data_IF_949299117183
#
_entry.id   IF_949299117183
#
_cell.length_a   1.000
_cell.length_b   1.000
_cell.length_c   1.000
_cell.angle_alpha   90.00
_cell.angle_beta   90.00
_cell.angle_gamma   90.00
#
_symmetry.space_group_name_H-M   'P 1'
#
loop_
_entity.id
_entity.type
_entity.pdbx_description
1 polymer ?
#
# COMPACT_ATOMS: atom_id res chain seq x y z
N UNK A 1 -10.12 -1.17 21.53
CA UNK A 1 -9.72 -2.18 20.96
C UNK A 1 -8.07 -2.23 19.96
N UNK A 2 -7.14 -2.27 20.34
CA UNK A 2 -6.02 -2.24 19.76
C UNK A 2 -6.08 -3.19 18.61
N UNK A 3 -5.04 -3.06 17.61
CA UNK A 3 -4.92 -4.25 15.89
C UNK A 3 -4.20 -5.49 16.42
N UNK A 4 -3.73 -5.36 17.88
CA UNK A 4 -2.99 -6.86 18.32
C UNK A 4 -3.60 -7.31 19.55
N UNK A 5 -4.92 -6.51 20.06
CA UNK A 5 -4.87 -7.10 21.22
C UNK A 5 -6.50 -6.47 21.52
N UNK A 6 -7.63 -7.22 22.53
CA UNK A 6 -8.74 -6.83 22.60
C UNK A 6 -8.63 -5.87 23.75
N UNK A 7 -7.54 -5.45 24.07
CA UNK A 7 -7.15 -4.88 25.56
C UNK A 7 -8.26 -3.20 25.42
N UNK A 8 -8.53 -2.46 26.94
CA UNK A 8 -9.21 -1.51 26.69
C UNK A 8 -8.52 -0.15 26.26
N UNK A 9 -6.91 -0.81 26.62
CA UNK A 9 -5.82 0.43 26.31
C UNK A 9 -6.17 0.89 24.95
N UNK A 10 -6.11 1.73 24.53
CA UNK A 10 -5.57 2.61 22.89
C UNK A 10 -4.50 2.09 22.17
N UNK A 11 -4.13 0.82 21.77
CA UNK A 11 -2.53 0.80 20.86
C UNK A 11 -2.53 1.81 20.02
N UNK A 12 -1.37 2.50 19.63
CA UNK A 12 -1.13 3.08 18.57
C UNK A 12 -1.12 2.74 17.13
N UNK A 13 -1.68 3.30 16.65
CA UNK A 13 -2.22 2.84 14.94
C UNK A 13 -0.89 2.72 13.67
N UNK A 14 -1.05 1.26 13.28
CA UNK A 14 0.03 1.10 12.50
C UNK A 14 0.41 2.54 11.54
N UNK A 15 -0.65 2.59 10.84
CA UNK A 15 -0.68 3.74 9.84
C UNK A 15 -0.14 5.07 10.41
N UNK A 16 -0.09 5.23 11.61
CA UNK A 16 0.05 6.47 12.26
C UNK A 16 1.39 7.47 11.53
N UNK A 17 2.39 6.65 11.00
CA UNK A 17 3.77 7.27 10.63
C UNK A 17 2.96 7.99 9.03
N UNK A 18 2.72 6.79 8.31
CA UNK A 18 2.42 7.52 6.99
C UNK A 18 1.38 8.55 6.99
N UNK A 19 0.34 8.78 8.01
CA UNK A 19 -0.42 9.25 8.15
C UNK A 19 -0.05 11.02 8.52
N UNK A 20 1.13 11.02 9.34
CA UNK A 20 1.67 12.16 9.50
C UNK A 20 2.60 12.86 8.42
N UNK A 21 3.23 12.13 7.96
CA UNK A 21 3.85 12.33 6.73
C UNK A 21 3.31 12.83 5.22
N UNK A 22 2.07 11.79 5.07
CA UNK A 22 0.93 12.65 4.34
C UNK A 22 0.71 13.88 4.41
N UNK A 23 0.26 14.42 5.98
CA UNK A 23 -0.21 15.93 5.87
C UNK A 23 1.06 16.41 6.21
N UNK A 24 2.20 16.10 6.16
CA UNK A 24 3.64 17.09 6.47
C UNK A 24 3.50 17.82 4.97
N UNK A 25 3.38 16.26 3.88
CA UNK A 25 3.32 16.76 2.52
C UNK A 25 2.34 17.49 2.02
N UNK A 26 0.98 17.31 2.40
CA UNK A 26 0.04 18.40 2.24
C UNK A 26 0.47 19.76 1.96
N UNK A 27 0.77 20.76 3.36
CA UNK A 27 0.81 21.03 4.11
C UNK A 27 2.79 22.13 3.11
N UNK A 28 3.46 20.94 2.88
CA UNK A 28 4.73 21.60 2.19
C UNK A 28 4.40 21.91 0.84
N UNK A 29 3.35 21.14 0.06
CA UNK A 29 2.65 21.56 -1.34
C UNK A 29 2.08 22.39 -1.45
N UNK A 30 1.20 22.82 -0.27
CA UNK A 30 0.46 24.02 -0.15
C UNK A 30 1.51 25.66 -0.35
N UNK A 31 2.30 25.60 0.79
CA UNK A 31 3.44 26.38 0.64
C UNK A 31 4.29 26.34 -0.41
N UNK A 32 4.53 25.26 -1.26
CA UNK A 32 5.51 25.40 -2.57
C UNK A 32 4.47 25.96 -3.57
N UNK A 33 2.89 25.86 -3.54
CA UNK A 33 2.15 26.79 -4.87
C UNK A 33 2.03 27.39 -4.37
N UNK A 34 1.95 28.27 -2.90
CA UNK A 34 1.89 29.67 -2.65
C UNK A 34 2.79 30.23 -3.07
N UNK A 35 4.51 29.82 -3.03
CA UNK A 35 5.67 30.71 -3.26
C UNK A 35 5.85 30.66 -4.91
N UNK A 36 5.48 29.84 -5.57
CA UNK A 36 5.45 29.63 -6.91
C UNK A 36 4.43 30.73 -7.87
N UNK A 37 2.99 30.99 -6.77
CA UNK A 37 1.81 32.12 -7.18
C UNK A 37 3.16 33.38 -6.89
N UNK A 38 3.43 33.67 -5.87
CA UNK A 38 4.67 34.64 -5.36
C UNK A 38 5.38 35.31 -6.52
N UNK A 39 6.13 34.13 -6.61
CA UNK A 39 7.45 34.02 -7.35
C UNK A 39 7.15 34.16 -8.73
N UNK A 40 6.19 33.84 -9.60
CA UNK A 40 5.70 33.99 -10.77
C UNK A 40 5.48 35.21 -11.09
N UNK A 41 4.84 36.47 -10.50
CA UNK A 41 5.24 37.88 -10.54
C UNK A 41 6.63 38.50 -10.61
N UNK A 42 7.10 38.63 -11.28
CA UNK A 42 8.33 39.51 -11.62
C UNK A 42 8.01 40.87 -11.39
N UNK A 43 8.75 41.62 -10.34
CA UNK A 43 8.41 42.75 -10.01
C UNK A 43 9.35 43.86 -10.94
N UNK A 44 8.64 45.00 -11.66
CA UNK A 44 9.67 45.89 -12.05
C UNK A 44 10.02 46.88 -11.08
N UNK A 45 11.65 46.99 -11.29
CA UNK A 45 12.76 47.90 -10.40
C UNK A 45 12.81 48.80 -11.34
N UNK A 46 12.70 50.17 -11.08
CA UNK A 46 13.42 51.62 -11.94
C UNK A 46 14.52 51.97 -10.83
N UNK A 47 15.88 51.74 -11.39
CA UNK A 47 16.97 52.18 -10.43
C UNK A 47 17.09 53.98 -11.44
N UNK A 48 17.66 54.79 -10.51
CA UNK A 48 17.71 56.31 -11.28
C UNK A 48 16.22 57.08 -12.28
N UNK A 49 15.54 56.80 -11.81
CA UNK A 49 14.52 57.43 -12.62
C UNK A 49 13.47 57.53 -11.91
N UNK A 50 12.46 58.45 -12.29
CA UNK A 50 11.19 59.10 -11.62
C UNK A 50 10.22 57.95 -11.66
N UNK A 51 9.39 57.66 -10.30
CA UNK A 51 8.36 57.10 -9.81
C UNK A 51 6.96 57.16 -11.06
N UNK A 52 6.94 55.80 -11.15
CA UNK A 52 5.65 55.57 -12.61
C UNK A 52 4.27 56.34 -12.35
N UNK A 53 3.38 56.82 -12.89
CA UNK A 53 2.17 57.19 -12.24
C UNK A 53 1.09 55.76 -12.35
N UNK A 54 1.75 54.71 -13.44
CA UNK A 54 0.54 53.39 -13.39
C UNK A 54 1.85 52.63 -13.46
N UNK A 55 1.88 51.19 -12.98
CA UNK A 55 2.21 50.65 -13.00
C UNK A 55 1.30 49.21 -13.64
N UNK A 56 1.25 48.38 -14.51
CA UNK A 56 0.36 47.53 -15.05
C UNK A 56 0.82 46.85 -16.38
N UNK A 57 -0.15 45.53 -16.62
CA UNK A 57 0.32 44.82 -18.24
C UNK A 57 0.05 45.47 -19.23
N UNK A 58 -0.62 47.01 -19.65
CA UNK A 58 -1.24 47.16 -20.50
C UNK A 58 -0.30 48.82 -20.38
N UNK A 59 0.53 48.79 -20.11
CA UNK A 59 1.30 50.17 -19.47
C UNK A 59 2.95 50.50 -20.08
N UNK A 60 3.41 51.67 -20.67
CA UNK A 60 4.20 51.80 -21.54
C UNK A 60 4.86 52.44 -20.85
N UNK A 61 6.15 51.98 -20.02
CA UNK A 61 7.09 53.17 -19.26
C UNK A 61 8.38 53.61 -19.91
N UNK A 62 7.89 54.94 -20.28
CA UNK A 62 9.48 55.97 -20.86
C UNK A 62 9.78 55.66 -19.80
N UNK A 63 11.45 55.97 -20.18
CA UNK A 63 12.16 56.58 -19.07
C UNK A 63 13.52 57.37 -19.69
N UNK A 64 13.04 58.83 -19.40
CA UNK A 64 13.91 59.97 -19.91
C UNK A 64 15.01 60.07 -19.06
N UNK A 65 16.44 60.15 -19.49
CA UNK A 65 17.43 60.51 -18.84
C UNK A 65 17.40 61.65 -18.13
N UNK A 66 17.36 62.44 -16.78
CA UNK A 66 17.06 63.63 -16.42
C UNK A 66 18.62 64.67 -16.77
N UNK A 67 19.32 63.93 -16.53
CA UNK A 67 20.97 64.58 -17.04
C UNK A 67 21.45 63.80 -17.72
N UNK A 68 23.21 64.37 -18.20
CA UNK A 68 24.08 63.39 -18.84
C UNK A 68 24.67 61.92 -18.30
N UNK A 69 24.62 62.30 -16.59
CA UNK A 69 25.01 61.34 -16.40
C UNK A 69 24.59 60.42 -15.40
N UNK A 70 23.43 60.77 -15.64
CA UNK A 70 22.10 59.29 -15.35
C UNK A 70 20.95 58.51 -15.80
N UNK A 71 21.66 57.66 -16.64
CA UNK A 71 20.75 56.86 -17.44
C UNK A 71 19.84 55.97 -16.35
N UNK A 72 18.37 56.44 -16.71
CA UNK A 72 18.02 55.20 -15.92
C UNK A 72 17.71 54.03 -16.23
N UNK A 73 17.84 52.79 -15.50
CA UNK A 73 17.80 51.59 -15.91
C UNK A 73 17.00 50.59 -15.30
N UNK A 74 15.61 50.10 -15.75
CA UNK A 74 14.60 49.46 -15.73
C UNK A 74 14.69 48.12 -16.24
N UNK A 75 14.37 47.13 -15.04
CA UNK A 75 14.82 45.51 -14.46
C UNK A 75 13.68 45.25 -14.22
N UNK A 76 13.21 43.59 -14.13
CA UNK A 76 12.49 42.70 -13.88
C UNK A 76 12.95 41.83 -12.99
N UNK A 77 12.97 41.99 -12.05
CA UNK A 77 13.51 41.49 -11.01
C UNK A 77 12.83 40.01 -10.63
N UNK A 78 13.22 38.61 -11.20
CA UNK A 78 12.45 37.39 -10.71
C UNK A 78 13.06 36.92 -9.52
N UNK A 79 12.19 35.73 -8.80
CA UNK A 79 12.79 35.30 -7.83
C UNK A 79 14.39 34.07 -8.01
N UNK A 80 15.30 34.89 -7.45
CA UNK A 80 16.68 34.29 -7.47
C UNK A 80 16.53 33.25 -6.05
N UNK A 81 15.57 33.35 -5.00
CA UNK A 81 15.75 31.91 -3.79
C UNK A 81 15.72 31.07 -4.37
N UNK A 82 16.59 29.93 -2.94
CA UNK A 82 17.12 28.64 -3.64
C UNK A 82 15.83 27.91 -2.97
N UNK A 83 14.64 28.82 -2.10
CA UNK A 83 13.52 28.15 -1.62
C UNK A 83 12.52 27.24 -1.85
N UNK A 84 12.17 27.25 -3.53
CA UNK A 84 11.72 26.58 -4.10
C UNK A 84 12.08 25.38 -4.35
N UNK A 85 13.74 25.24 -4.84
CA UNK A 85 13.88 24.07 -4.69
C UNK A 85 14.23 23.14 -3.49
N UNK A 86 14.42 24.38 -2.41
CA UNK A 86 14.23 23.46 -0.94
C UNK A 86 12.74 22.85 -0.66
N UNK A 87 11.83 23.45 -0.74
CA UNK A 87 10.12 22.81 -0.64
C UNK A 87 10.41 21.62 -1.53
N UNK A 88 11.10 21.81 -2.75
CA UNK A 88 10.87 20.17 -3.59
C UNK A 88 11.73 19.22 -2.87
N UNK A 89 12.63 19.72 -2.78
CA UNK A 89 13.65 18.54 -2.15
C UNK A 89 12.90 17.75 -0.64
N UNK A 90 12.12 19.05 0.29
CA UNK A 90 11.33 18.86 1.29
C UNK A 90 9.93 17.75 1.03
N UNK A 91 9.50 17.87 -0.18
CA UNK A 91 8.26 17.37 -0.63
C UNK A 91 8.87 15.49 -1.02
N UNK A 92 10.02 15.53 -1.65
CA UNK A 92 10.43 14.28 -2.06
C UNK A 92 11.03 13.24 -0.56
N UNK A 93 11.84 14.17 -0.01
CA UNK A 93 12.14 13.51 1.71
C UNK A 93 11.28 13.17 2.76
N UNK A 94 9.75 14.02 2.51
CA UNK A 94 8.58 13.28 3.09
C UNK A 94 8.38 12.00 2.63
N UNK A 95 8.19 12.23 1.27
CA UNK A 95 7.54 11.20 0.86
C UNK A 95 8.63 9.65 1.02
N UNK A 96 9.71 10.00 0.90
CA UNK A 96 10.89 8.72 1.25
C UNK A 96 10.38 8.18 2.40
N UNK A 97 10.38 9.44 3.58
CA UNK A 97 9.71 8.98 5.10
C UNK A 97 8.54 8.59 5.26
N UNK A 98 7.28 8.54 4.12
CA UNK A 98 6.09 7.67 4.33
C UNK A 98 6.54 6.61 3.69
N UNK A 99 7.39 6.43 2.61
CA UNK A 99 7.55 4.95 1.60
C UNK A 99 8.07 3.68 3.06
N UNK A 100 9.42 4.47 3.38
CA UNK A 100 9.99 4.20 4.91
C UNK A 100 9.24 3.51 5.87
N UNK A 101 8.01 4.48 6.22
CA UNK A 101 7.12 3.97 7.80
C UNK A 101 6.38 3.26 6.98
N UNK A 102 6.40 3.12 5.88
CA UNK A 102 5.39 2.03 5.11
C UNK A 102 5.57 0.74 5.32
N UNK A 103 7.18 1.14 4.85
CA UNK A 103 8.00 -0.33 4.88
C UNK A 103 8.07 -0.61 6.21
N UNK A 104 8.40 0.11 6.88
CA UNK A 104 8.37 -0.78 8.76
C UNK A 104 7.18 -1.13 9.09
N UNK A 105 6.14 -1.00 8.43
CA UNK A 105 4.88 -1.80 8.95
C UNK A 105 5.15 -3.16 8.71
N UNK A 106 5.83 -3.28 7.76
CA UNK A 106 5.88 -4.34 7.09
C UNK A 106 7.36 -4.98 6.99
N UNK A 107 8.40 -3.97 7.76
CA UNK A 107 9.86 -4.92 8.30
C UNK A 107 9.67 -4.99 9.87
N UNK A 108 8.79 -5.46 10.30
CA UNK A 108 9.28 -5.67 11.59
C UNK A 108 9.44 -6.94 12.53
N UNK A 109 9.59 -8.02 11.40
CA UNK A 109 10.91 -9.15 11.66
C UNK A 109 11.88 -9.09 11.27
N UNK A 110 13.52 -8.51 11.55
CA UNK A 110 14.45 -9.46 11.33
C UNK A 110 15.50 -8.61 10.25
N UNK A 111 16.28 -7.95 10.41
CA UNK A 111 17.63 -7.34 9.98
C UNK A 111 18.25 -9.03 9.41
N UNK A 112 18.52 -9.39 7.86
CA UNK A 112 19.36 -9.27 7.18
C UNK A 112 19.59 -10.23 6.34
N UNK A 113 20.90 -10.07 4.93
CA UNK A 113 20.68 -10.47 4.12
C UNK A 113 19.91 -10.01 3.06
N UNK A 114 21.08 -9.59 1.62
CA UNK A 114 20.54 -9.46 0.30
C UNK A 114 20.31 -10.29 -0.58
N UNK A 115 19.40 -10.48 -1.57
CA UNK A 115 18.69 -11.83 -2.24
C UNK A 115 17.98 -12.29 -2.08
N UNK A 116 16.76 -12.47 -3.03
CA UNK A 116 15.39 -13.17 -3.02
C UNK A 116 14.53 -13.33 -2.06
N UNK A 117 15.42 -14.31 -0.89
CA UNK A 117 14.42 -13.89 0.03
C UNK A 117 14.37 -12.49 0.92
N UNK A 118 14.83 -11.45 0.70
CA UNK A 118 14.49 -10.34 0.99
C UNK A 118 13.47 -9.75 0.41
N UNK A 119 13.00 -10.48 -0.14
CA UNK A 119 11.25 -10.19 -1.22
C UNK A 119 10.56 -10.88 -0.33
N UNK A 120 10.71 -12.05 -0.46
CA UNK A 120 9.75 -12.89 1.03
C UNK A 120 9.09 -12.77 2.08
N UNK A 121 10.64 -12.25 2.81
CA UNK A 121 10.68 -11.88 4.46
C UNK A 121 9.91 -10.13 4.12
N UNK A 122 9.93 -9.67 3.23
CA UNK A 122 9.00 -8.15 3.29
C UNK A 122 7.67 -8.98 3.21
N UNK A 123 7.22 -9.53 2.18
CA UNK A 123 6.23 -10.54 2.17
C UNK A 123 5.46 -10.77 3.18
N UNK A 124 6.55 -11.52 3.67
CA UNK A 124 5.61 -12.71 5.09
C UNK A 124 5.46 -11.34 6.54
N UNK A 125 5.96 -10.57 6.44
CA UNK A 125 5.42 -9.30 7.47
C UNK A 125 4.35 -8.27 6.80
N UNK A 126 4.10 -8.25 5.82
CA UNK A 126 2.80 -7.51 5.40
C UNK A 126 1.75 -8.56 5.64
N UNK A 127 1.60 -10.14 5.79
CA UNK A 127 0.95 -10.43 6.11
C UNK A 127 0.76 -10.65 7.18
N UNK A 128 1.90 -10.39 8.54
CA UNK A 128 1.65 -10.94 9.99
C UNK A 128 0.87 -9.93 10.36
N UNK A 129 1.02 -8.83 9.93
CA UNK A 129 -0.09 -7.73 10.58
C UNK A 129 -1.24 -7.16 9.89
N UNK A 130 -1.57 -7.81 8.70
CA UNK A 130 -2.53 -8.05 8.33
C UNK A 130 -3.64 -8.95 9.08
N UNK A 131 -2.80 -10.40 9.07
CA UNK A 131 -3.41 -11.51 9.75
C UNK A 131 -4.10 -11.26 11.10
N UNK A 132 -2.93 -10.53 12.13
CA UNK A 132 -3.48 -9.77 13.53
C UNK A 132 -4.50 -9.09 13.32
N UNK A 133 -4.45 -7.86 12.95
CA UNK A 133 -6.16 -7.30 12.24
C UNK A 133 -7.17 -8.22 12.30
N UNK A 134 -6.71 -8.88 11.07
CA UNK A 134 -7.87 -9.93 10.30
C UNK A 134 -8.85 -10.60 12.01
N UNK A 135 -7.47 -11.39 12.58
CA UNK A 135 -7.37 -12.12 13.59
C UNK A 135 -8.72 -11.49 15.05
N UNK A 136 -8.10 -10.38 14.85
CA UNK A 136 -8.62 -9.63 16.49
C UNK A 136 -9.64 -9.29 16.13
N UNK A 137 -9.92 -8.80 14.78
CA UNK A 137 -11.39 -8.06 14.14
C UNK A 137 -12.46 -9.30 14.33
N UNK A 138 -11.76 -10.78 14.15
CA UNK A 138 -12.95 -12.15 13.68
C UNK A 138 -12.99 -12.34 15.49
N UNK A 139 -11.93 -12.48 16.14
CA UNK A 139 -12.21 -12.45 18.17
C UNK A 139 -13.39 -11.35 18.26
N UNK A 140 -13.02 -10.07 18.01
CA UNK A 140 -14.15 -8.94 18.35
C UNK A 140 -15.51 -9.20 18.06
N UNK A 141 -15.25 -9.95 16.68
CA UNK A 141 -17.20 -10.27 16.12
C UNK A 141 -17.61 -11.41 17.15
N UNK A 142 -16.82 -12.45 16.97
CA UNK A 142 -17.32 -13.58 17.79
C UNK A 142 -17.40 -13.32 19.32
N UNK A 143 -16.56 -12.45 20.17
CA UNK A 143 -17.12 -12.04 21.54
C UNK A 143 -18.16 -11.55 21.37
N UNK A 144 -19.19 -10.57 20.53
CA UNK A 144 -20.17 -9.59 20.51
C UNK A 144 -20.83 -10.76 20.16
N UNK A 145 -20.67 -11.93 19.25
CA UNK A 145 -22.08 -12.70 18.38
C UNK A 145 -22.10 -13.53 19.57
N UNK A 146 -21.63 -13.74 20.85
CA UNK A 146 -21.26 -14.38 21.62
C UNK A 146 -22.23 -13.95 22.93
N UNK A 147 -21.91 -12.57 22.88
CA UNK A 147 -23.43 -11.82 23.77
C UNK A 147 -24.20 -12.08 23.41
N UNK A 148 -24.34 -12.00 22.04
CA UNK A 148 -25.99 -12.07 21.76
C UNK A 148 -26.41 -13.31 21.60
N UNK A 149 -25.07 -14.26 21.63
CA UNK A 149 -26.11 -15.54 21.74
C UNK A 149 -26.94 -15.85 22.89
N UNK A 150 -26.00 -15.37 24.33
CA UNK A 150 -26.31 -15.23 25.71
C UNK A 150 -27.67 -15.10 25.36
N UNK A 151 -28.16 -13.20 24.99
CA UNK A 151 -28.96 -12.79 25.33
C UNK A 151 -30.61 -13.36 24.31
N UNK A 152 -29.92 -14.09 23.70
CA UNK A 152 -31.41 -15.27 23.04
C UNK A 152 -31.21 -16.38 23.48
N UNK A 153 -30.80 -16.77 24.28
CA UNK A 153 -30.58 -17.81 24.88
C UNK A 153 -29.92 -19.15 24.04
N UNK A 154 -29.33 -18.83 23.00
CA UNK A 154 -28.62 -19.88 22.38
C UNK A 154 -27.52 -20.08 22.98
N UNK A 155 -26.86 -21.03 22.62
CA UNK A 155 -25.42 -21.70 23.15
C UNK A 155 -24.51 -21.06 22.31
N UNK A 156 -23.77 -20.29 23.37
CA UNK A 156 -22.30 -19.21 22.85
C UNK A 156 -21.26 -20.23 22.38
N UNK A 157 -21.17 -21.82 22.93
CA UNK A 157 -20.16 -22.05 22.26
C UNK A 157 -20.22 -22.81 21.00
N UNK A 158 -21.12 -22.29 20.03
CA UNK A 158 -21.31 -22.38 18.58
C UNK A 158 -21.29 -21.37 18.02
N UNK A 159 -20.10 -20.27 18.32
CA UNK A 159 -20.15 -19.02 17.62
C UNK A 159 -18.90 -18.92 17.46
N UNK A 160 -18.67 -19.39 16.01
CA UNK A 160 -17.09 -19.59 15.55
C UNK A 160 -17.21 -18.42 14.50
N UNK A 161 -16.14 -17.20 14.42
CA UNK A 161 -15.38 -16.23 13.27
C UNK A 161 -14.09 -16.91 12.64
N UNK A 162 -14.23 -17.77 11.55
CA UNK A 162 -12.98 -18.02 10.89
C UNK A 162 -12.63 -16.86 10.04
N UNK A 163 -11.96 -16.10 10.26
CA UNK A 163 -11.30 -14.90 9.12
C UNK A 163 -10.68 -16.00 8.13
N UNK A 164 -11.08 -15.66 6.74
CA UNK A 164 -9.82 -15.31 5.86
C UNK A 164 -8.28 -14.94 6.08
N UNK A 165 -7.98 -15.62 5.57
CA UNK A 165 -6.21 -15.60 6.08
C UNK A 165 -5.41 -15.08 5.01
N UNK A 166 -5.94 -15.40 3.99
CA UNK A 166 -5.17 -15.56 2.43
C UNK A 166 -5.15 -13.94 2.31
N UNK A 167 -3.65 -12.98 2.67
CA UNK A 167 -3.88 -11.61 2.03
C UNK A 167 -2.81 -11.60 0.55
N UNK A 168 -2.33 -12.79 0.23
CA UNK A 168 -1.29 -12.75 -0.80
C UNK A 168 -1.24 -13.36 -1.70
N UNK A 169 -1.73 -13.24 -2.92
CA UNK A 169 -1.17 -14.13 -3.93
C UNK A 169 0.13 -14.77 -4.11
N UNK A 170 -0.08 -16.01 -3.31
CA UNK A 170 1.02 -17.26 -2.93
C UNK A 170 1.06 -18.18 -4.64
N UNK A 171 0.58 -18.03 -5.11
CA UNK A 171 0.81 -18.61 -6.47
C UNK A 171 1.67 -19.89 -6.57
N UNK A 172 1.63 -21.20 -5.99
CA UNK A 172 3.07 -22.04 -6.22
C UNK A 172 2.84 -21.94 -7.56
N UNK A 173 4.52 -21.42 -7.79
CA UNK A 173 4.96 -21.54 -8.92
C UNK A 173 5.14 -22.86 -10.27
N UNK A 174 5.02 -23.14 -11.49
CA UNK A 174 4.85 -23.71 -12.45
C UNK A 174 5.42 -24.85 -12.44
N UNK A 175 6.63 -24.81 -12.09
CA UNK A 175 7.96 -25.87 -11.26
C UNK A 175 7.63 -26.43 -9.71
N UNK A 176 7.19 -25.60 -8.59
CA UNK A 176 6.97 -26.13 -7.48
C UNK A 176 5.19 -26.90 -7.88
N UNK A 177 5.02 -26.76 -8.54
CA UNK A 177 3.75 -27.48 -9.20
C UNK A 177 3.95 -28.94 -10.00
N UNK A 178 5.17 -29.06 -10.50
CA UNK A 178 5.43 -29.94 -11.03
C UNK A 178 6.27 -30.92 -9.98
N UNK A 179 7.36 -30.16 -9.14
CA UNK A 179 7.96 -31.13 -8.13
C UNK A 179 6.72 -31.49 -7.20
N UNK A 180 5.50 -31.06 -6.75
CA UNK A 180 4.42 -31.34 -6.28
C UNK A 180 4.11 -32.96 -6.58
N UNK A 181 3.55 -32.83 -7.89
CA UNK A 181 3.18 -33.80 -8.30
C UNK A 181 3.77 -35.03 -8.71
N UNK A 182 5.41 -34.65 -9.05
CA UNK A 182 6.37 -35.78 -8.81
C UNK A 182 6.65 -36.36 -7.53
N UNK A 183 6.40 -35.49 -6.49
CA UNK A 183 6.46 -36.30 -5.00
C UNK A 183 5.44 -37.68 -5.08
N UNK A 184 4.72 -37.33 -5.45
CA UNK A 184 2.98 -38.13 -4.83
C UNK A 184 3.02 -38.88 -6.14
N UNK A 185 3.70 -39.18 -7.33
CA UNK A 185 4.09 -40.32 -8.27
C UNK A 185 5.16 -41.20 -7.74
N UNK A 186 5.95 -40.39 -6.98
CA UNK A 186 7.26 -41.41 -6.33
C UNK A 186 6.85 -42.12 -5.47
N UNK A 187 5.20 -42.01 -4.85
CA UNK A 187 4.92 -42.76 -3.17
C UNK A 187 5.06 -41.78 -2.06
N UNK A 188 5.74 -40.55 -2.00
CA UNK A 188 6.35 -40.16 -1.09
C UNK A 188 5.02 -39.35 0.00
N UNK A 189 4.50 -38.93 -0.45
CA UNK A 189 3.06 -38.56 0.19
C UNK A 189 2.05 -39.26 -0.73
N UNK A 190 0.47 -38.84 0.24
CA UNK A 190 -0.80 -39.37 -0.26
C UNK A 190 -1.78 -38.35 -1.36
N UNK A 191 -2.26 -38.82 -1.94
CA UNK A 191 -3.30 -38.06 -2.69
C UNK A 191 -3.83 -36.82 -2.03
N UNK A 192 -4.16 -37.12 -0.83
CA UNK A 192 -4.50 -36.14 0.40
C UNK A 192 -4.34 -34.99 0.44
N UNK A 193 -2.61 -35.24 0.88
CA UNK A 193 -1.51 -34.51 1.35
C UNK A 193 -1.09 -33.24 -0.02
N UNK A 194 -1.23 -34.03 -1.11
CA UNK A 194 -0.90 -33.52 -2.48
C UNK A 194 -1.83 -32.66 -2.76
N UNK A 195 -3.72 -32.83 -2.56
CA UNK A 195 -4.38 -32.06 -2.62
C UNK A 195 -4.75 -31.17 -1.74
N UNK A 196 -4.41 -30.97 -0.66
CA UNK A 196 -4.28 -30.23 0.90
C UNK A 196 -3.32 -29.31 0.47
N UNK A 197 -2.23 -29.48 0.21
CA UNK A 197 -1.27 -28.19 -0.55
C UNK A 197 -1.67 -27.58 -1.48
N UNK A 198 -2.39 -28.42 -2.74
CA UNK A 198 -3.02 -27.59 -3.86
C UNK A 198 -3.98 -26.17 -3.70
N UNK A 199 -4.66 -26.62 -2.08
CA UNK A 199 -5.91 -26.15 -2.16
C UNK A 199 -5.11 -24.95 -0.94
N UNK A 200 -4.18 -24.84 -0.23
CA UNK A 200 -3.75 -23.98 0.26
C UNK A 200 -2.62 -23.12 -0.49
N UNK A 201 -2.35 -23.27 -1.92
CA UNK A 201 -1.60 -22.66 -2.34
C UNK A 201 -2.61 -21.89 -3.48
N UNK A 202 -3.85 -22.26 -3.50
CA UNK A 202 -5.32 -21.69 -3.86
C UNK A 202 -5.55 -22.42 -5.60
N UNK A 203 -4.77 -23.23 -5.80
CA UNK A 203 -4.83 -24.28 -7.30
C UNK A 203 -5.92 -25.62 -7.36
N UNK A 204 -6.34 -25.72 -6.29
CA UNK A 204 -7.37 -26.60 -6.15
C UNK A 204 -8.77 -25.89 -5.32
N UNK A 205 -10.11 -26.18 -5.80
CA UNK A 205 -11.15 -25.76 -5.28
C UNK A 205 -11.13 -25.63 -3.35
N UNK A 206 -11.36 -24.37 -2.85
CA UNK A 206 -11.41 -24.69 -1.16
C UNK A 206 -12.34 -25.20 -0.87
N UNK A 207 -13.40 -25.44 -1.46
CA UNK A 207 -15.13 -26.09 -1.16
C UNK A 207 -15.13 -27.47 -0.68
N UNK A 208 -13.77 -27.87 -2.16
CA UNK A 208 -14.46 -29.49 -2.54
C UNK A 208 -13.46 -30.17 -1.27
N UNK A 209 -13.46 -31.21 -1.16
CA UNK A 209 -12.73 -32.43 -0.43
C UNK A 209 -11.74 -33.52 -1.49
N UNK A 210 -10.76 -33.76 -1.15
CA UNK A 210 -9.68 -34.91 -2.17
C UNK A 210 -10.73 -35.22 -2.78
N UNK A 211 -11.66 -36.36 -1.39
CA UNK A 211 -12.48 -37.33 -1.86
C UNK A 211 -13.69 -37.41 -2.36
N UNK A 212 -13.75 -35.78 -2.78
CA UNK A 212 -15.00 -35.74 -3.73
C UNK A 212 -14.19 -35.23 -5.20
N UNK A 213 -12.85 -34.84 -5.21
CA UNK A 213 -12.32 -34.86 -6.23
C UNK A 213 -12.00 -36.08 -6.92
N UNK A 214 -11.26 -37.26 -5.88
CA UNK A 214 -11.26 -38.00 -6.50
C UNK A 214 -12.75 -39.13 -6.79
N UNK A 215 -13.57 -38.93 -6.48
CA UNK A 215 -14.85 -39.34 -6.94
C UNK A 215 -15.12 -38.82 -8.19
N UNK A 216 -15.06 -37.73 -8.68
CA UNK A 216 -15.41 -36.85 -9.78
C UNK A 216 -14.36 -37.21 -10.88
N UNK A 217 -13.28 -37.96 -11.02
CA UNK A 217 -11.98 -38.08 -11.69
C UNK A 217 -12.51 -39.71 -11.91
N UNK A 218 -12.92 -40.29 -10.87
CA UNK A 218 -13.39 -41.84 -10.81
C UNK A 218 -14.88 -42.03 -12.00
N UNK A 219 -15.58 -40.71 -11.99
CA UNK A 219 -16.92 -40.50 -12.50
C UNK A 219 -16.69 -40.22 -14.02
N UNK A 220 -16.03 -39.38 -14.41
CA UNK A 220 -15.55 -38.99 -15.43
C UNK A 220 -14.88 -40.15 -16.40
N UNK A 221 -13.73 -41.00 -15.53
CA UNK A 221 -13.14 -41.74 -16.10
C UNK A 221 -14.01 -42.90 -16.31
N UNK A 222 -14.98 -42.82 -15.33
CA UNK A 222 -16.14 -44.09 -16.18
C UNK A 222 -17.22 -43.58 -17.36
N UNK A 223 -17.64 -42.54 -17.07
CA UNK A 223 -18.53 -42.06 -18.28
C UNK A 223 -17.26 -42.23 -19.47
N UNK A 224 -15.87 -41.77 -19.95
CA UNK A 224 -15.40 -42.39 -21.49
C UNK A 224 -14.99 -43.53 -21.21
N UNK A 225 -15.09 -44.86 -20.27
CA UNK A 225 -15.02 -46.05 -20.65
C UNK A 225 -16.97 -46.23 -21.15
N UNK A 226 -17.72 -45.70 -20.86
CA UNK A 226 -19.14 -46.49 -21.33
C UNK A 226 -19.39 -45.61 -22.90
N UNK A 227 -18.79 -44.36 -23.10
CA UNK A 227 -18.51 -43.89 -24.36
C UNK A 227 -17.45 -44.55 -25.90
N UNK A 228 -16.44 -45.60 -25.09
CA UNK A 228 -15.50 -46.06 -25.46
C UNK A 228 -15.84 -47.69 -26.43
N UNK A 229 -17.60 -47.80 -25.28
CA UNK A 229 -17.63 -49.36 -25.40
C UNK A 229 -19.19 -49.77 -26.38
N UNK A 230 -19.68 -47.73 -27.04
CA UNK A 230 -20.82 -48.09 -27.73
C UNK A 230 -20.17 -47.29 -29.38
N UNK A 231 -18.57 -47.89 -29.33
CA UNK A 231 -17.93 -47.54 -30.73
C UNK A 231 -17.74 -49.14 -31.43
#
# INVERSE_FOLDING_TARGET
MGPQDLSVSPQERPLIGVARAAMAMYQLDADYRHQLYMTGQETLVIINGDAPAAVGAGVVISLTASREDHAPDAKYVGPCGTGIEAHRTAILDERENAASAGARLFDSEKRSAESGDALRIRYAAQTATLTSVALTSAQGLEKALRHIAVMIGADPGKVVVKPNLSFVDAGMTPEQAEALVRIWQAGAISYQTLYENLQREELASVERTADDETKLSNLESRADLVDVALL
#
